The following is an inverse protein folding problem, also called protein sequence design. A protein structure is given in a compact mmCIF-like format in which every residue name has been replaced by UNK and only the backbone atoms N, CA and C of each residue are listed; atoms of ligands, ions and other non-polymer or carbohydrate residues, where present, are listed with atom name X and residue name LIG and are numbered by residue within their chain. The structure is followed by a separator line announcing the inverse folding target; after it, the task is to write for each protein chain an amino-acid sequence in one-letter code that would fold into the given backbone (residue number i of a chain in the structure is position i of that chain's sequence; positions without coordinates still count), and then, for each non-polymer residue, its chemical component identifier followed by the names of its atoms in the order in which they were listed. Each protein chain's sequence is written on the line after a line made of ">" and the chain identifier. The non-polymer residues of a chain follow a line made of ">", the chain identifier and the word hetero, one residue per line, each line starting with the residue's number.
data_IF_777849362000
#
_entry.id   IF_777849362000
#
_cell.length_a   1.000
_cell.length_b   1.000
_cell.length_c   1.000
_cell.angle_alpha   90.00
_cell.angle_beta   90.00
_cell.angle_gamma   90.00
#
_symmetry.space_group_name_H-M   'P 1'
#
loop_
_entity.id
_entity.type
_entity.pdbx_description
1 polymer ?
#
# COMPACT_ATOMS: atom_id res chain seq x y z
N UNK A 1 9.92 11.25 -15.58
CA UNK A 1 10.84 10.83 -14.16
C UNK A 1 9.94 11.44 -13.18
N UNK A 2 9.26 11.93 -13.05
CA UNK A 2 8.58 12.50 -12.11
C UNK A 2 7.01 12.36 -11.15
N UNK A 3 6.56 11.05 -11.62
CA UNK A 3 5.22 10.72 -11.33
C UNK A 3 5.19 9.38 -9.61
N UNK A 4 6.24 9.43 -9.26
CA UNK A 4 6.48 8.12 -8.31
C UNK A 4 7.06 9.23 -7.04
N UNK A 5 7.21 10.33 -7.27
CA UNK A 5 7.34 11.92 -6.02
C UNK A 5 5.83 11.66 -5.66
N UNK A 6 4.87 12.10 -6.96
CA UNK A 6 3.62 12.84 -6.45
C UNK A 6 3.09 11.43 -5.60
N UNK A 7 3.07 10.32 -5.95
CA UNK A 7 2.46 8.99 -5.39
C UNK A 7 3.04 8.75 -3.67
N UNK A 8 4.11 8.66 -3.40
CA UNK A 8 4.85 9.10 -2.29
C UNK A 8 4.55 9.90 -1.25
N UNK A 9 4.33 11.37 -2.00
CA UNK A 9 3.84 12.30 -1.46
C UNK A 9 2.60 12.61 -0.65
N UNK A 10 1.53 11.75 -1.59
CA UNK A 10 0.01 11.44 -1.17
C UNK A 10 -0.09 10.10 -0.33
N UNK A 11 0.42 9.26 -0.26
CA UNK A 11 0.80 8.38 0.76
C UNK A 11 1.65 8.74 2.24
N UNK A 12 2.29 9.52 2.28
CA UNK A 12 3.08 10.34 3.16
C UNK A 12 1.52 11.24 3.92
N UNK A 13 1.02 11.90 2.83
CA UNK A 13 -0.05 12.53 3.60
C UNK A 13 -1.08 12.20 4.27
N UNK A 14 -1.56 11.20 3.84
CA UNK A 14 -2.46 10.29 5.13
C UNK A 14 -1.64 9.06 6.01
N UNK A 15 -0.37 9.23 5.78
CA UNK A 15 -0.04 8.17 6.38
C UNK A 15 -0.10 6.63 6.12
N UNK A 16 -0.10 6.20 4.68
CA UNK A 16 0.21 5.21 4.39
C UNK A 16 1.42 4.99 4.59
N UNK A 17 2.39 5.49 4.34
CA UNK A 17 3.92 5.21 4.20
C UNK A 17 4.79 6.04 5.29
N UNK A 18 5.46 5.40 5.50
CA UNK A 18 6.31 6.70 6.12
C UNK A 18 7.92 6.44 5.99
N UNK A 19 9.07 7.45 6.17
CA UNK A 19 10.42 7.76 5.82
C UNK A 19 11.05 7.37 6.61
N UNK A 20 11.77 6.08 6.52
CA UNK A 20 12.95 5.97 7.34
C UNK A 20 14.11 6.15 6.68
N UNK A 21 15.65 5.49 7.84
CA UNK A 21 16.75 6.07 7.46
C UNK A 21 17.26 5.34 6.15
N UNK A 22 16.27 4.12 5.82
CA UNK A 22 17.21 3.22 4.81
C UNK A 22 16.12 3.37 3.37
N UNK A 23 14.81 4.62 3.46
CA UNK A 23 13.53 4.52 1.99
C UNK A 23 12.43 4.78 3.08
N UNK A 24 11.46 4.26 2.37
CA UNK A 24 10.28 4.43 2.36
C UNK A 24 9.37 2.62 3.02
N UNK A 25 8.76 2.60 3.72
CA UNK A 25 7.85 1.80 4.11
C UNK A 25 6.73 1.84 4.46
N UNK A 26 5.74 0.61 4.32
CA UNK A 26 4.22 1.42 4.64
C UNK A 26 4.29 1.11 6.30
N UNK A 27 3.37 1.99 6.87
CA UNK A 27 3.44 2.20 8.47
C UNK A 27 2.58 0.71 8.91
N UNK A 28 2.39 0.74 10.31
CA UNK A 28 1.53 -0.70 10.97
C UNK A 28 0.49 -0.71 10.42
N UNK A 29 -0.34 1.06 11.07
CA UNK A 29 -1.45 0.64 10.67
C UNK A 29 -2.22 0.63 9.00
N UNK A 30 -1.95 1.05 7.84
CA UNK A 30 -2.07 0.56 6.70
C UNK A 30 -1.85 -0.74 6.97
N UNK A 31 -1.03 -0.92 7.46
CA UNK A 31 -0.61 -2.79 7.08
C UNK A 31 -1.49 -3.80 7.97
N UNK A 32 -1.93 -3.25 8.89
CA UNK A 32 -2.84 -3.76 9.51
C UNK A 32 -4.32 -3.48 9.07
N UNK A 33 -4.68 -2.37 8.38
CA UNK A 33 -5.72 -2.25 7.88
C UNK A 33 -6.06 -3.20 6.51
N UNK A 34 -5.06 -3.17 5.69
CA UNK A 34 -5.00 -3.95 4.36
C UNK A 34 -5.21 -5.41 4.97
N UNK A 35 -4.34 -5.89 5.85
CA UNK A 35 -4.64 -7.40 6.37
C UNK A 35 -6.27 -7.84 6.63
N UNK A 36 -7.07 -6.93 7.43
CA UNK A 36 -7.97 -7.02 7.70
C UNK A 36 -9.25 -6.60 6.60
N UNK A 37 -8.93 -6.02 5.93
CA UNK A 37 -9.70 -5.84 4.46
C UNK A 37 -9.50 -7.10 3.54
N UNK A 38 -8.45 -7.61 3.65
CA UNK A 38 -7.81 -8.37 2.24
C UNK A 38 -8.59 -9.61 2.45
N UNK A 39 -8.63 -9.89 3.88
CA UNK A 39 -9.14 -11.22 4.54
C UNK A 39 -10.97 -11.27 4.07
N UNK A 40 -11.61 -10.61 4.32
CA UNK A 40 -13.10 -10.49 3.64
C UNK A 40 -13.29 -9.79 2.26
N UNK A 41 -12.44 -9.58 1.41
CA UNK A 41 -12.63 -8.26 0.45
C UNK A 41 -11.54 -9.23 -0.99
N UNK A 42 -11.58 -10.14 -0.71
CA UNK A 42 -10.13 -10.83 -1.69
C UNK A 42 -10.44 -10.72 -3.20
N UNK A 43 -12.10 -10.41 -3.97
CA UNK A 43 -12.76 -10.30 -4.80
C UNK A 43 -12.47 -8.90 -5.35
N UNK A 44 -12.67 -7.96 -4.70
CA UNK A 44 -12.10 -6.64 -5.11
C UNK A 44 -10.86 -6.33 -5.08
N UNK A 45 -9.69 -6.96 -4.56
CA UNK A 45 -8.47 -6.84 -4.97
C UNK A 45 -8.07 -7.11 -5.93
N UNK A 46 -8.78 -7.89 -6.96
CA UNK A 46 -8.62 -8.28 -8.02
C UNK A 46 -8.55 -7.01 -9.04
N UNK A 47 -9.05 -5.99 -8.77
CA UNK A 47 -9.70 -5.07 -9.81
C UNK A 47 -8.62 -3.75 -9.81
N UNK A 48 -8.43 -2.89 -10.12
CA UNK A 48 -8.09 -1.54 -10.15
C UNK A 48 -9.22 -1.07 -9.05
N UNK A 49 -10.52 -1.18 -9.65
CA UNK A 49 -11.27 -0.13 -9.45
C UNK A 49 -12.04 -0.60 -7.50
N UNK A 50 -11.80 -2.11 -7.61
CA UNK A 50 -12.17 -2.32 -5.77
C UNK A 50 -10.76 -1.93 -5.24
N UNK A 51 -9.55 -1.72 -5.50
CA UNK A 51 -8.14 -1.31 -4.95
C UNK A 51 -9.07 -0.01 -4.71
N UNK A 52 -9.15 0.90 -5.92
CA UNK A 52 -9.52 2.03 -5.51
C UNK A 52 -10.40 2.35 -3.96
N UNK A 53 -11.39 1.40 -3.74
CA UNK A 53 -12.31 1.48 -2.73
C UNK A 53 -12.20 0.94 -1.43
N UNK A 54 -11.01 0.19 -2.05
CA UNK A 54 -10.41 -0.62 -0.75
C UNK A 54 -8.96 0.78 0.01
N UNK A 55 -8.49 1.09 -0.92
CA UNK A 55 -7.77 2.69 -0.27
C UNK A 55 -8.14 3.87 0.05
N UNK A 56 -9.69 3.77 -0.56
CA UNK A 56 -10.41 5.00 -0.03
C UNK A 56 -11.22 4.85 1.60
N UNK A 57 -11.00 4.07 1.60
CA UNK A 57 -11.70 3.50 2.69
C UNK A 57 -10.64 3.48 3.84
N UNK A 58 -9.42 3.27 3.67
CA UNK A 58 -8.19 3.86 4.38
C UNK A 58 -8.05 5.17 4.74
N UNK A 59 -8.32 6.15 3.52
CA UNK A 59 -8.50 7.54 3.72
C UNK A 59 -8.73 8.12 2.34
N UNK A 60 -10.33 8.88 3.14
CA UNK A 60 -10.63 9.42 1.44
C UNK A 60 -10.12 10.23 0.60
N UNK A 61 -9.35 11.05 0.41
CA UNK A 61 -8.46 11.13 -0.37
C UNK A 61 -7.39 10.40 -1.26
N UNK A 62 -7.42 9.23 -0.86
CA UNK A 62 -7.08 8.16 -1.71
C UNK A 62 -7.95 8.00 -3.42
N UNK A 63 -9.10 8.15 -2.78
CA UNK A 63 -9.99 7.75 -4.30
C UNK A 63 -9.85 9.06 -5.56
N UNK A 64 -8.55 9.78 -5.11
CA UNK A 64 -8.31 10.73 -6.60
C UNK A 64 -6.76 10.04 -6.93
N UNK A 65 -6.52 8.93 -6.66
CA UNK A 65 -5.45 8.13 -7.01
C UNK A 65 -5.76 8.26 -8.93
N UNK A 66 -4.99 8.21 -9.79
CA UNK A 66 -4.94 7.92 -10.67
C UNK A 66 -4.86 6.34 -10.95
N UNK A 67 -5.09 5.77 -12.14
CA UNK A 67 -5.10 4.55 -12.89
C UNK A 67 -3.93 3.44 -12.09
N UNK A 68 -2.74 4.53 -12.97
CA UNK A 68 -1.62 4.59 -12.82
C UNK A 68 -1.17 3.88 -11.08
N UNK A 69 -1.11 5.70 -10.55
CA UNK A 69 -0.94 5.76 -9.15
C UNK A 69 -1.65 4.25 -8.32
N UNK A 70 -2.47 3.96 -8.42
CA UNK A 70 -3.56 3.00 -7.86
C UNK A 70 -2.66 1.30 -8.18
N UNK A 71 -2.53 1.07 -9.52
CA UNK A 71 -1.38 -0.15 -10.04
C UNK A 71 0.08 0.17 -9.98
N UNK A 72 0.85 1.00 -9.40
CA UNK A 72 2.05 1.59 -9.00
C UNK A 72 1.62 0.64 -7.37
N UNK A 73 0.78 1.17 -6.77
CA UNK A 73 0.54 0.68 -4.99
C UNK A 73 0.61 -0.42 -4.84
N UNK A 74 -0.30 -1.26 -5.84
CA UNK A 74 -0.77 -2.50 -5.65
C UNK A 74 0.85 -3.50 -6.01
N UNK A 75 1.41 -2.89 -7.02
CA UNK A 75 3.14 -3.54 -7.42
C UNK A 75 4.07 -3.40 -5.95
N UNK A 76 3.86 -1.72 -5.31
CA UNK A 76 4.51 -1.78 -4.23
C UNK A 76 4.13 -2.34 -3.14
N UNK A 77 2.68 -2.96 -2.68
CA UNK A 77 2.17 -3.22 -1.43
C UNK A 77 3.09 -4.90 -2.21
N UNK A 78 2.59 -5.41 -3.39
CA UNK A 78 3.14 -6.63 -3.68
C UNK A 78 4.82 -7.24 -3.59
N UNK A 79 5.49 -6.36 -3.65
CA UNK A 79 6.97 -6.58 -3.47
C UNK A 79 7.26 -6.45 -2.03
N UNK A 80 6.58 -5.64 -1.30
CA UNK A 80 6.28 -5.53 0.46
C UNK A 80 5.98 -6.52 0.86
N UNK A 81 5.15 -7.18 0.70
CA UNK A 81 4.55 -8.81 1.11
C UNK A 81 5.49 -9.91 0.83
N UNK A 82 6.01 -9.74 0.04
CA UNK A 82 7.08 -10.84 -0.65
C UNK A 82 8.10 -10.71 0.19
N UNK A 83 8.82 -9.56 0.46
CA UNK A 83 9.83 -9.17 0.98
C UNK A 83 10.09 -8.93 2.14
N UNK A 84 8.46 -9.01 3.22
CA UNK A 84 8.38 -8.99 4.04
C UNK A 84 8.42 -10.38 5.00
N UNK A 85 8.18 -11.17 4.05
CA UNK A 85 8.09 -12.90 4.71
C UNK A 85 9.41 -13.48 4.85
N UNK A 86 10.63 -12.46 4.12
CA UNK A 86 11.78 -13.20 4.33
C UNK A 86 12.69 -12.71 5.14
N UNK A 87 12.14 -11.53 5.59
CA UNK A 87 13.26 -10.79 6.67
C UNK A 87 12.54 -11.74 8.21
N UNK A 88 12.11 -13.34 8.43
CA UNK A 88 11.88 -14.11 9.53
C UNK A 88 13.42 -14.53 9.62
N UNK A 89 14.16 -14.07 10.57
CA UNK A 89 15.24 -15.25 10.91
C UNK A 89 15.49 -16.16 10.76
N UNK A 90 15.50 -17.61 10.20
CA UNK A 90 15.59 -18.93 10.57
C UNK A 90 16.11 -18.51 12.46
N UNK A 91 15.08 -19.17 13.05
CA UNK A 91 15.45 -19.30 14.31
C UNK A 91 16.22 -20.63 14.75
N UNK A 92 17.06 -20.36 15.34
CA UNK A 92 18.01 -21.12 15.69
C UNK A 92 17.65 -22.03 16.78
#
# INVERSE_FOLDING_TARGET
>A
MWDINGLINKLLEVNAVEKRKKGITFTVSFRSFLMCNLRGNLTKAETLEGWRFILSDYHYSLITLSAEEIGATVVLLDYYFQHVKTVAPDGR
#
